data_IF_481158217445
#
_entry.id   IF_481158217445
#
_cell.length_a   1.000
_cell.length_b   1.000
_cell.length_c   1.000
_cell.angle_alpha   90.00
_cell.angle_beta   90.00
_cell.angle_gamma   90.00
#
_symmetry.space_group_name_H-M   'P 1'
#
loop_
_entity.id
_entity.type
_entity.pdbx_description
1 polymer ?
#
# COMPACT_ATOMS: atom_id res chain seq x y z
N UNK A 1 -8.98 12.18 10.40
CA UNK A 1 -9.49 11.77 11.78
C UNK A 1 -8.98 11.40 13.00
N UNK A 2 -8.20 10.00 12.81
CA UNK A 2 -7.75 9.16 13.83
C UNK A 2 -7.17 10.41 14.86
N UNK A 3 -5.91 11.15 14.08
CA UNK A 3 -4.86 12.15 14.86
C UNK A 3 -5.79 13.44 14.76
N UNK A 4 -6.42 13.69 14.42
CA UNK A 4 -7.24 14.95 14.14
C UNK A 4 -6.10 15.88 13.46
N UNK A 5 -5.13 15.59 12.73
CA UNK A 5 -4.05 16.31 11.96
C UNK A 5 -4.50 16.21 10.45
N UNK A 6 -4.29 17.28 9.61
CA UNK A 6 -4.13 17.23 8.16
C UNK A 6 -2.75 17.01 7.29
N UNK A 7 -2.65 16.32 6.65
CA UNK A 7 -1.45 15.49 6.10
C UNK A 7 -1.21 16.51 4.77
N UNK A 8 -0.28 17.31 4.51
CA UNK A 8 0.42 18.36 2.99
C UNK A 8 1.66 18.12 3.04
N UNK A 9 2.46 17.41 3.79
CA UNK A 9 4.08 17.39 3.35
C UNK A 9 4.20 16.35 4.25
N UNK A 10 4.86 15.86 4.15
CA UNK A 10 6.12 14.48 4.30
C UNK A 10 6.63 14.67 5.86
N UNK A 11 6.76 15.51 6.48
CA UNK A 11 6.87 16.14 7.52
C UNK A 11 5.61 15.88 8.96
N UNK A 12 4.58 16.20 7.87
CA UNK A 12 3.25 15.96 8.32
C UNK A 12 2.78 14.34 8.44
N UNK A 13 3.20 13.86 8.01
CA UNK A 13 2.95 12.44 7.97
C UNK A 13 3.48 11.51 8.66
N UNK A 14 5.06 12.26 8.79
CA UNK A 14 6.11 11.64 10.08
C UNK A 14 5.41 11.53 11.69
N UNK A 15 5.06 12.88 11.52
CA UNK A 15 4.65 13.81 13.04
C UNK A 15 3.21 12.43 13.06
N UNK A 16 2.23 12.54 12.50
CA UNK A 16 0.89 11.91 11.80
C UNK A 16 1.33 10.21 12.41
N UNK A 17 2.27 9.87 12.00
CA UNK A 17 2.66 8.27 11.93
C UNK A 17 3.50 8.02 13.56
N UNK A 18 4.05 8.83 14.15
CA UNK A 18 4.60 9.05 15.29
C UNK A 18 3.24 9.20 16.49
N UNK A 19 2.72 10.01 16.18
CA UNK A 19 1.31 10.05 17.16
C UNK A 19 0.12 8.78 16.82
N UNK A 20 0.08 8.04 15.81
CA UNK A 20 -0.68 6.52 15.74
C UNK A 20 0.49 5.71 16.70
N UNK A 21 1.12 5.89 16.36
CA UNK A 21 2.17 4.81 17.20
C UNK A 21 2.19 4.74 18.92
N UNK A 22 1.98 6.17 19.37
CA UNK A 22 1.72 6.78 20.38
C UNK A 22 0.35 6.05 21.07
N UNK A 23 -0.66 5.53 20.39
CA UNK A 23 -1.83 4.83 20.71
C UNK A 23 -1.65 3.43 20.42
N UNK A 24 -0.63 2.96 20.73
CA UNK A 24 -0.32 1.87 21.02
C UNK A 24 0.46 0.55 19.81
N UNK A 25 -0.06 0.89 17.85
CA UNK A 25 0.03 0.28 17.09
C UNK A 25 2.07 0.04 16.74
N UNK A 26 2.42 -0.44 16.91
CA UNK A 26 4.14 -0.79 16.41
C UNK A 26 4.26 -0.83 14.93
N UNK A 27 3.07 -0.94 14.48
CA UNK A 27 3.60 -1.01 12.72
C UNK A 27 1.92 -0.10 12.46
N UNK A 28 2.28 0.65 11.48
CA UNK A 28 1.31 2.21 11.03
C UNK A 28 2.01 1.85 9.50
N UNK A 29 0.66 1.66 8.71
CA UNK A 29 0.91 1.81 7.10
C UNK A 29 -0.03 3.11 6.71
N UNK A 30 0.00 4.50 6.12
CA UNK A 30 -0.97 4.83 5.15
C UNK A 30 -0.72 4.31 4.13
N UNK A 31 -2.00 3.52 4.17
CA UNK A 31 -1.95 2.85 2.16
C UNK A 31 -1.72 3.86 1.49
N UNK A 32 -2.58 4.64 1.34
CA UNK A 32 -2.73 5.70 -0.12
C UNK A 32 -2.58 7.56 0.00
N UNK A 33 -2.05 8.53 -0.13
CA UNK A 33 -1.91 9.83 0.22
C UNK A 33 -1.69 10.46 -1.19
N UNK A 34 -2.34 11.32 -1.25
CA UNK A 34 -1.78 12.44 -2.44
C UNK A 34 -1.15 13.59 -1.91
N UNK A 35 0.18 12.98 -1.65
CA UNK A 35 1.25 13.90 -1.33
C UNK A 35 1.60 13.86 -2.63
N UNK A 36 2.72 15.01 -3.01
CA UNK A 36 3.42 14.39 -4.13
C UNK A 36 4.53 13.75 -4.46
N UNK A 37 4.26 12.43 -5.40
CA UNK A 37 5.18 11.47 -5.86
C UNK A 37 6.17 12.27 -7.04
N UNK A 38 7.29 11.78 -6.42
CA UNK A 38 8.85 11.81 -7.48
C UNK A 38 8.29 11.59 -8.65
N UNK A 39 8.20 10.62 -8.93
CA UNK A 39 7.93 10.27 -10.09
C UNK A 39 6.44 10.77 -11.08
N UNK A 40 5.88 11.68 -10.33
CA UNK A 40 4.66 12.60 -10.78
C UNK A 40 3.49 12.07 -10.59
N UNK A 41 2.34 13.36 -10.65
CA UNK A 41 0.93 13.06 -10.22
C UNK A 41 0.08 11.91 -10.73
N UNK A 42 0.33 11.40 -11.60
CA UNK A 42 -0.11 9.68 -11.56
C UNK A 42 0.18 8.40 -10.87
N UNK A 43 0.84 8.75 -9.89
CA UNK A 43 1.90 8.22 -8.87
C UNK A 43 1.18 8.55 -7.44
N UNK A 44 0.72 7.14 -6.52
CA UNK A 44 0.21 7.09 -5.18
C UNK A 44 0.97 7.02 -4.04
N UNK A 45 1.15 7.74 -3.04
CA UNK A 45 2.83 7.57 -2.04
C UNK A 45 1.92 6.86 -1.08
N UNK A 46 2.46 5.44 -0.87
CA UNK A 46 2.18 4.72 0.54
C UNK A 46 3.14 4.80 1.33
N UNK A 47 2.99 4.75 2.75
CA UNK A 47 3.93 4.67 3.64
C UNK A 47 3.87 4.37 4.84
N UNK A 48 5.02 3.44 5.14
CA UNK A 48 5.07 2.91 6.07
C UNK A 48 6.52 3.28 7.19
N UNK A 49 5.60 3.18 8.70
CA UNK A 49 6.51 3.18 9.78
C UNK A 49 6.30 2.06 10.57
N UNK A 50 7.85 1.70 11.00
CA UNK A 50 7.87 0.31 11.97
C UNK A 50 8.78 0.96 13.23
N UNK A 51 7.86 0.60 14.58
CA UNK A 51 8.61 0.64 15.58
C UNK A 51 9.19 -0.85 16.23
N UNK A 52 10.57 -0.72 16.49
CA UNK A 52 11.01 -1.79 17.39
C UNK A 52 11.76 -1.66 18.57
N UNK A 53 11.14 -2.61 19.44
CA UNK A 53 12.63 -2.66 21.13
C UNK A 53 13.82 -2.77 20.53
N UNK A 54 14.77 -2.54 20.44
CA UNK A 54 16.36 -3.61 20.54
C UNK A 54 16.37 -4.03 21.41
N UNK A 55 17.74 -4.87 21.85
CA UNK A 55 18.41 -5.63 23.04
C UNK A 55 18.74 -4.89 24.06
N UNK A 56 19.25 -3.50 23.37
CA UNK A 56 19.69 -2.40 24.20
C UNK A 56 18.54 -1.93 24.83
N UNK A 57 17.16 -2.15 24.32
CA UNK A 57 16.20 -1.42 25.02
C UNK A 57 15.64 -0.18 24.67
N UNK A 58 16.19 0.05 23.24
CA UNK A 58 16.07 1.46 22.78
C UNK A 58 15.19 1.27 21.54
N UNK A 59 14.04 1.89 21.28
CA UNK A 59 13.01 2.57 20.62
C UNK A 59 13.51 2.41 18.70
N UNK A 60 13.38 1.69 17.97
CA UNK A 60 14.44 2.23 16.54
C UNK A 60 13.36 2.29 15.99
N UNK A 61 13.44 2.89 14.74
CA UNK A 61 11.76 3.39 14.02
C UNK A 61 12.42 3.25 12.47
N UNK A 62 12.09 2.19 12.20
CA UNK A 62 11.68 2.43 10.43
C UNK A 62 10.98 2.75 9.72
N UNK A 63 11.39 3.85 8.60
CA UNK A 63 10.05 4.82 7.89
C UNK A 63 10.69 4.53 6.17
N UNK A 64 9.37 4.20 5.35
CA UNK A 64 9.48 3.63 4.32
C UNK A 64 8.53 4.38 3.22
N UNK A 65 8.86 4.75 2.35
CA UNK A 65 7.54 5.40 1.12
C UNK A 65 8.08 4.30 -0.11
N UNK A 66 7.10 4.30 -0.60
CA UNK A 66 5.99 3.79 -1.73
C UNK A 66 5.26 4.24 -2.89
N UNK A 67 6.02 4.18 -4.15
CA UNK A 67 5.30 5.39 -4.91
C UNK A 67 4.66 4.08 -6.22
N UNK A 68 3.30 3.73 -6.24
CA UNK A 68 2.57 2.98 -6.94
C UNK A 68 1.95 3.66 -7.82
N UNK A 69 1.44 3.40 -9.43
CA UNK A 69 0.77 4.17 -10.26
C UNK A 69 -0.51 3.72 -10.02
N UNK A 70 -1.30 5.21 -10.00
CA UNK A 70 -2.66 5.30 -9.98
C UNK A 70 -3.39 4.92 -10.89
N UNK A 71 -4.45 3.94 -10.41
CA UNK A 71 -5.52 3.18 -11.96
C UNK A 71 -6.68 4.12 -11.94
N UNK A 72 -6.47 4.81 -13.25
CA UNK A 72 -8.03 5.27 -13.42
C UNK A 72 -9.07 4.46 -13.38
N UNK A 73 -9.67 4.26 -11.95
CA UNK A 73 -11.13 3.46 -11.76
C UNK A 73 -11.13 3.75 -10.04
N UNK A 74 -12.40 3.56 -9.44
CA UNK A 74 -12.83 3.47 -8.43
C UNK A 74 -13.14 1.98 -7.84
N UNK A 75 -12.26 1.22 -7.48
CA UNK A 75 -12.27 -0.03 -6.66
C UNK A 75 -12.39 -0.16 -5.42
N UNK A 76 -13.33 -1.48 -5.15
CA UNK A 76 -13.80 -1.64 -3.76
C UNK A 76 -13.39 -2.74 -2.91
N UNK A 77 -13.02 -3.11 -1.22
CA UNK A 77 -12.07 -4.04 -0.98
C UNK A 77 -10.63 -4.16 -1.04
N UNK A 78 -10.07 -3.08 -1.94
CA UNK A 78 -8.58 -2.94 -2.43
C UNK A 78 -7.76 -2.41 -0.41
N UNK A 79 -8.67 -1.64 0.28
CA UNK A 79 -8.05 -2.01 1.67
C UNK A 79 -7.66 -3.23 2.12
N UNK A 80 -8.99 -4.06 2.28
CA UNK A 80 -8.85 -5.01 3.04
C UNK A 80 -8.12 -6.15 1.99
N UNK A 81 -8.09 -6.04 0.98
CA UNK A 81 -7.03 -7.24 0.60
C UNK A 81 -5.56 -6.63 0.79
N UNK A 82 -5.64 -5.60 0.54
CA UNK A 82 -3.93 -4.36 1.27
C UNK A 82 -3.94 -5.43 2.91
N UNK A 83 -4.31 -4.81 3.68
CA UNK A 83 -4.02 -5.46 5.16
C UNK A 83 -4.19 -7.20 5.14
N UNK A 84 -4.98 -7.99 4.59
CA UNK A 84 -4.82 -9.55 4.42
C UNK A 84 -3.18 -9.61 4.13
N UNK A 85 -2.71 -8.86 2.57
CA UNK A 85 -1.50 -9.23 2.57
C UNK A 85 -0.12 -8.75 3.16
N UNK A 86 -0.35 -7.84 3.75
CA UNK A 86 0.24 -7.01 4.74
C UNK A 86 0.62 -7.90 6.02
N UNK A 87 -0.48 -8.58 6.42
CA UNK A 87 -0.56 -9.69 7.78
C UNK A 87 0.50 -10.69 7.26
N UNK A 88 0.26 -11.29 6.12
CA UNK A 88 0.94 -12.93 5.56
C UNK A 88 1.86 -12.09 5.48
N UNK A 89 2.67 -11.29 4.42
CA UNK A 89 3.90 -10.54 4.06
C UNK A 89 5.01 -10.30 5.59
N UNK A 90 4.03 -9.67 6.70
CA UNK A 90 4.73 -9.14 7.76
C UNK A 90 4.83 -10.28 8.15
N UNK A 91 4.29 -11.56 8.66
CA UNK A 91 4.38 -12.69 9.94
C UNK A 91 5.54 -13.67 8.75
N UNK A 92 5.63 -13.22 7.18
CA UNK A 92 6.66 -14.16 6.49
C UNK A 92 7.99 -13.41 6.83
N UNK A 93 8.09 -12.31 6.78
CA UNK A 93 9.15 -11.32 7.16
C UNK A 93 9.38 -10.55 8.68
N UNK A 94 9.17 -11.15 9.31
CA UNK A 94 8.74 -10.80 10.66
C UNK A 94 10.13 -9.06 11.04
N UNK A 95 11.20 -10.15 10.32
CA UNK A 95 12.49 -8.83 10.64
C UNK A 95 12.67 -7.76 9.42
N UNK A 96 11.63 -7.95 8.09
CA UNK A 96 12.25 -7.01 6.87
C UNK A 96 10.79 -6.44 6.29
N UNK A 97 10.60 -5.50 6.78
CA UNK A 97 9.27 -4.81 7.05
C UNK A 97 9.35 -4.41 5.49
N UNK A 98 10.45 -3.90 4.83
CA UNK A 98 10.63 -2.92 4.02
C UNK A 98 10.16 -4.00 2.35
N UNK A 99 10.77 -5.21 2.70
CA UNK A 99 9.89 -6.73 1.55
C UNK A 99 9.03 -6.46 1.72
N UNK A 100 8.28 -6.83 3.03
CA UNK A 100 6.87 -7.21 3.47
C UNK A 100 6.01 -6.15 2.90
N UNK A 101 6.30 -4.57 2.83
CA UNK A 101 5.53 -3.80 1.64
C UNK A 101 5.96 -3.97 0.53
N UNK A 102 6.72 -3.89 -0.01
CA UNK A 102 6.87 -4.61 -1.14
C UNK A 102 6.31 -5.46 -1.64
N UNK A 103 6.48 -6.36 -1.29
CA UNK A 103 5.37 -7.74 -1.47
C UNK A 103 3.87 -7.29 -1.86
N UNK A 104 3.37 -6.72 -0.73
CA UNK A 104 1.64 -5.98 -0.66
C UNK A 104 1.69 -5.40 -1.70
N UNK A 105 2.52 -4.20 -1.78
CA UNK A 105 2.31 -3.12 -2.98
C UNK A 105 2.43 -4.23 -4.54
N UNK A 106 3.45 -4.78 -4.65
CA UNK A 106 3.34 -5.21 -5.80
C UNK A 106 2.07 -6.48 -6.27
N UNK A 107 1.63 -7.24 -5.32
CA UNK A 107 0.49 -8.05 -5.18
C UNK A 107 -0.92 -7.38 -6.00
N UNK A 108 -0.71 -5.69 -5.07
CA UNK A 108 -2.33 -5.20 -5.23
C UNK A 108 -2.29 -4.49 -6.46
N UNK A 109 -0.56 -4.36 -7.23
CA UNK A 109 -0.65 -3.81 -8.45
C UNK A 109 -0.71 -4.74 -9.52
N UNK A 110 -0.71 -5.91 -9.19
CA UNK A 110 -0.74 -7.04 -10.38
C UNK A 110 -2.15 -7.39 -10.35
N UNK A 111 -2.97 -7.25 -9.13
CA UNK A 111 -4.67 -7.70 -8.79
C UNK A 111 -5.17 -6.75 -9.67
N UNK A 112 -4.91 -5.42 -9.35
CA UNK A 112 -5.08 -3.99 -10.29
C UNK A 112 -5.32 -3.67 -11.60
N UNK A 113 -3.99 -4.19 -12.10
CA UNK A 113 -4.03 -4.17 -13.28
C UNK A 113 -5.13 -5.11 -13.88
N UNK A 114 -4.93 -6.32 -13.69
CA UNK A 114 -5.28 -7.27 -14.20
C UNK A 114 -7.27 -7.41 -14.22
N UNK A 115 -7.72 -6.71 -12.88
CA UNK A 115 -9.10 -6.27 -13.19
C UNK A 115 -9.37 -5.15 -13.52
N UNK A 116 -8.31 -4.04 -13.78
CA UNK A 116 -8.85 -2.49 -15.00
C UNK A 116 -8.92 -3.17 -16.39
N UNK A 117 -7.83 -4.37 -16.81
CA UNK A 117 -7.65 -4.75 -17.50
C UNK A 117 -8.54 -5.86 -18.58
N UNK A 118 -8.98 -6.57 -17.51
CA UNK A 118 -10.60 -7.52 -17.66
C UNK A 118 -11.75 -6.33 -17.73
N UNK A 119 -11.92 -5.51 -16.92
CA UNK A 119 -13.10 -4.56 -17.04
C UNK A 119 -13.17 -4.03 -18.02
N UNK A 120 -11.97 -2.97 -18.96
CA UNK A 120 -12.31 -2.14 -19.48
C UNK A 120 -12.69 -3.44 -20.79
N UNK A 121 -12.04 -4.81 -21.12
CA UNK A 121 -12.34 -4.99 -22.19
C UNK A 121 -13.74 -5.98 -22.13
N UNK A 122 -14.10 -6.05 -20.89
CA UNK A 122 -15.93 -6.35 -20.76
C UNK A 122 -16.87 -5.01 -20.88
N UNK A 123 -16.48 -3.36 -21.02
CA UNK A 123 -16.75 -2.73 -21.09
C UNK A 123 -17.31 -2.30 -22.64
N UNK A 124 -15.93 -2.40 -23.23
CA UNK A 124 -16.19 -1.43 -24.61
C UNK A 124 -15.23 -1.11 -24.58
N UNK A 125 -14.73 -0.32 -26.11
CA UNK A 125 -13.63 0.80 -26.25
C UNK A 125 -14.42 2.15 -26.34
N UNK A 126 -13.68 2.90 -24.88
CA UNK A 126 -14.19 4.49 -24.35
C UNK A 126 -15.34 3.98 -23.51
N UNK A 127 -15.88 2.76 -23.37
CA UNK A 127 -16.47 3.23 -22.12
C UNK A 127 -16.00 2.51 -20.81
N UNK A 128 -16.41 3.52 -19.92
CA UNK A 128 -16.46 3.38 -18.42
C UNK A 128 -16.69 2.17 -17.84
N UNK A 129 -15.68 1.15 -17.20
CA UNK A 129 -16.50 0.29 -16.39
C UNK A 129 -17.43 0.37 -15.95
N UNK A 130 -18.47 -0.43 -15.36
CA UNK A 130 -19.21 -0.80 -14.24
C UNK A 130 -18.86 -1.11 -13.18
N UNK A 131 -18.83 -1.01 -11.76
CA UNK A 131 -19.02 -1.48 -10.47
C UNK A 131 -18.36 -2.85 -10.65
N UNK A 132 -19.93 -3.55 -11.00
CA UNK A 132 -20.16 -5.00 -11.29
C UNK A 132 -18.86 -5.81 -11.68
N UNK A 133 -18.39 -4.72 -13.37
CA UNK A 133 -16.87 -5.05 -14.26
C UNK A 133 -15.64 -5.05 -13.06
N UNK A 134 -15.48 -4.10 -12.44
CA UNK A 134 -14.06 -3.56 -11.48
C UNK A 134 -14.38 -4.67 -10.19
N UNK A 135 -14.55 -5.68 -9.91
CA UNK A 135 -14.76 -6.94 -8.87
C UNK A 135 -13.66 -7.19 -8.90
N UNK A 136 -12.51 -7.22 -8.04
CA UNK A 136 -11.48 -7.62 -7.95
C UNK A 136 -11.48 -9.19 -8.60
N UNK A 137 -10.07 -9.09 -9.46
CA UNK A 137 -9.94 -10.33 -10.42
C UNK A 137 -8.99 -11.76 -9.53
N UNK A 138 -9.68 -11.57 -8.04
CA UNK A 138 -8.61 -12.53 -7.16
C UNK A 138 -8.48 -13.95 -7.13
N UNK A 139 -9.17 -14.56 -7.63
CA UNK A 139 -9.10 -15.99 -8.03
C UNK A 139 -7.89 -16.06 -9.23
N UNK A 140 -7.96 -15.13 -10.45
CA UNK A 140 -6.88 -15.13 -11.57
C UNK A 140 -5.50 -14.57 -10.90
N UNK A 141 -5.41 -14.03 -9.75
CA UNK A 141 -4.67 -13.53 -9.26
C UNK A 141 -4.09 -14.09 -8.23
N UNK A 142 -4.18 -15.19 -7.97
CA UNK A 142 -3.77 -16.26 -6.82
C UNK A 142 -2.16 -16.62 -7.63
N UNK A 143 -1.44 -16.57 -8.51
CA UNK A 143 -0.37 -16.64 -8.93
C UNK A 143 0.60 -15.37 -7.91
N UNK A 144 -0.11 -14.13 -8.28
CA UNK A 144 0.55 -12.90 -8.01
C UNK A 144 0.75 -12.70 -6.34
N UNK A 145 -0.37 -13.02 -5.85
CA UNK A 145 -0.64 -13.16 -4.09
C UNK A 145 0.10 -14.09 -3.87
N UNK A 146 0.36 -15.19 -4.00
CA UNK A 146 1.48 -16.54 -3.56
C UNK A 146 2.99 -15.51 -3.60
N UNK A 147 3.22 -15.63 -4.60
CA UNK A 147 4.95 -15.01 -5.12
C UNK A 147 4.63 -13.92 -6.12
N UNK A 148 4.38 -12.39 -5.25
CA UNK A 148 4.31 -11.62 -6.69
C UNK A 148 5.51 -10.89 -6.43
N UNK A 149 5.74 -10.90 -7.83
CA UNK A 149 7.10 -9.93 -8.60
C UNK A 149 6.98 -8.53 -7.52
N UNK A 150 8.05 -8.23 -7.66
CA UNK A 150 8.66 -6.65 -7.50
C UNK A 150 8.30 -5.70 -8.50
N UNK A 151 7.65 -4.96 -8.28
CA UNK A 151 7.12 -4.11 -8.84
C UNK A 151 7.24 -2.88 -9.21
N UNK A 152 7.93 -2.43 -7.57
CA UNK A 152 7.80 -1.12 -6.70
C UNK A 152 9.25 -1.76 -5.51
N UNK A 153 10.06 -0.58 -5.53
CA UNK A 153 11.03 -0.33 -4.36
C UNK A 153 10.60 0.80 -3.66
N UNK A 154 10.56 0.56 -2.35
CA UNK A 154 10.56 1.29 -0.91
C UNK A 154 11.76 2.15 -1.14
N UNK A 155 11.77 3.50 -0.45
CA UNK A 155 13.31 4.12 -0.49
C UNK A 155 12.58 4.33 1.12
N UNK A 156 13.88 5.10 1.75
CA UNK A 156 13.59 5.41 3.27
C UNK A 156 13.41 6.80 3.06
N UNK A 157 12.68 6.83 4.57
CA UNK A 157 12.26 8.43 4.68
C UNK A 157 13.16 9.10 6.01
#
# INVERSE_FOLDING_TARGET
LLTGQKIGTQQDVVRVMDMLHSLGPNTVVITSSELPASRGPDYLVTLGSQRRVGEDGQTHSLRICLEIPRVDAVFVGTGDLFAAMLLAWTHHHPSNFKLACEKTVSAMHHVLQRTINSARALAGPGVRPSYAQLELRMVQSKKDIENPELVVTSTLL
#
